data_IF_684156922735
#
_entry.id   IF_684156922735
#
_cell.length_a   1.000
_cell.length_b   1.000
_cell.length_c   1.000
_cell.angle_alpha   90.00
_cell.angle_beta   90.00
_cell.angle_gamma   90.00
#
_symmetry.space_group_name_H-M   'P 1'
#
loop_
_entity.id
_entity.type
_entity.pdbx_description
1 polymer ?
#
# COMPACT_ATOMS: atom_id res chain seq x y z
N UNK A 1 13.01 -36.24 67.17
CA UNK A 1 14.15 -36.66 65.70
C UNK A 1 13.35 -36.82 64.42
N UNK A 2 12.93 -36.16 63.70
CA UNK A 2 11.90 -35.67 62.71
C UNK A 2 12.38 -34.88 61.79
N UNK A 3 13.38 -35.41 60.59
CA UNK A 3 14.60 -34.35 60.21
C UNK A 3 14.07 -34.60 58.50
N UNK A 4 13.27 -33.24 58.18
CA UNK A 4 13.36 -32.82 56.30
C UNK A 4 13.55 -33.74 55.27
N UNK A 5 11.76 -33.60 55.26
CA UNK A 5 11.42 -34.14 53.91
C UNK A 5 11.10 -32.94 52.68
N UNK A 6 11.79 -32.00 53.07
CA UNK A 6 11.08 -30.42 52.27
C UNK A 6 12.20 -29.77 51.00
N UNK A 7 13.36 -30.54 50.93
CA UNK A 7 14.27 -29.85 50.19
C UNK A 7 14.06 -30.35 48.47
N UNK A 8 13.35 -31.35 48.93
CA UNK A 8 13.33 -31.87 47.36
C UNK A 8 12.23 -31.23 46.32
N UNK A 9 10.98 -30.86 46.56
CA UNK A 9 9.97 -30.25 46.36
C UNK A 9 10.06 -29.00 45.70
N UNK A 10 11.04 -28.14 46.62
CA UNK A 10 11.25 -26.89 45.90
C UNK A 10 12.27 -26.73 45.15
N UNK A 11 13.14 -27.50 44.77
CA UNK A 11 14.16 -27.88 44.02
C UNK A 11 13.41 -28.21 42.32
N UNK A 12 12.80 -29.18 42.55
CA UNK A 12 11.49 -29.26 41.01
C UNK A 12 10.53 -28.29 40.82
N UNK A 13 10.44 -27.40 41.60
CA UNK A 13 9.40 -26.39 41.23
C UNK A 13 10.49 -25.31 40.80
N UNK A 14 11.80 -24.83 40.92
CA UNK A 14 12.06 -24.09 40.17
C UNK A 14 12.77 -24.60 39.02
N UNK A 15 13.34 -25.72 38.82
CA UNK A 15 13.80 -26.18 37.59
C UNK A 15 12.11 -26.40 36.57
N UNK A 16 11.02 -26.65 37.17
CA UNK A 16 10.03 -26.41 35.90
C UNK A 16 9.50 -25.30 36.13
N UNK A 17 9.73 -24.20 37.08
CA UNK A 17 9.57 -23.00 36.86
C UNK A 17 10.72 -22.04 35.69
N UNK A 18 12.20 -22.64 36.10
CA UNK A 18 12.72 -22.38 34.97
C UNK A 18 12.58 -23.15 33.36
N UNK A 19 12.49 -23.88 33.24
CA UNK A 19 11.94 -24.61 31.96
C UNK A 19 10.82 -24.35 31.11
N UNK A 20 9.65 -23.66 31.84
CA UNK A 20 8.77 -22.70 31.68
C UNK A 20 9.09 -21.37 31.20
N UNK A 21 9.71 -20.90 31.45
CA UNK A 21 10.22 -19.42 31.03
C UNK A 21 11.19 -19.29 30.35
N UNK A 22 11.76 -20.43 30.08
CA UNK A 22 12.42 -20.82 28.83
C UNK A 22 11.92 -21.09 27.59
N UNK A 23 10.87 -21.91 27.99
CA UNK A 23 10.27 -22.13 26.77
C UNK A 23 9.37 -20.74 26.50
N UNK A 24 9.06 -20.05 27.20
CA UNK A 24 7.73 -19.14 26.90
C UNK A 24 8.72 -17.92 26.32
N UNK A 25 10.35 -18.04 26.70
CA UNK A 25 11.00 -16.81 25.85
C UNK A 25 11.29 -17.16 24.58
N UNK A 26 11.88 -18.78 24.58
CA UNK A 26 12.62 -18.94 22.89
C UNK A 26 10.89 -19.79 22.47
N UNK A 27 9.51 -19.62 23.06
CA UNK A 27 8.24 -19.29 21.70
C UNK A 27 7.99 -18.00 21.82
N UNK A 28 7.94 -16.38 22.68
CA UNK A 28 8.24 -15.12 22.42
C UNK A 28 9.17 -14.71 21.30
N UNK A 29 10.32 -15.04 21.51
CA UNK A 29 11.50 -15.21 20.71
C UNK A 29 11.24 -15.42 18.87
N UNK A 30 10.66 -16.95 18.98
CA UNK A 30 10.55 -17.33 17.71
C UNK A 30 8.78 -16.37 16.83
N UNK A 31 8.20 -16.30 17.55
CA UNK A 31 6.96 -15.60 17.16
C UNK A 31 7.42 -14.25 17.32
N UNK A 32 8.28 -13.59 17.51
CA UNK A 32 8.82 -11.93 17.01
C UNK A 32 9.50 -11.94 15.77
N UNK A 33 10.35 -13.43 15.41
CA UNK A 33 11.27 -13.35 14.26
C UNK A 33 10.10 -13.83 13.23
N UNK A 34 8.93 -14.51 13.33
CA UNK A 34 8.09 -14.90 12.77
C UNK A 34 7.34 -13.91 11.65
N UNK A 35 7.21 -12.84 13.10
CA UNK A 35 6.26 -11.96 12.72
C UNK A 35 7.24 -10.81 11.61
N UNK A 36 8.74 -10.60 12.26
CA UNK A 36 9.07 -10.16 11.50
C UNK A 36 9.97 -10.71 9.95
N UNK A 37 9.83 -11.51 9.82
CA UNK A 37 9.87 -12.68 8.39
C UNK A 37 8.54 -11.87 7.61
N UNK A 38 7.32 -12.24 8.08
CA UNK A 38 6.07 -11.91 7.35
C UNK A 38 6.02 -10.32 7.16
N UNK A 39 6.40 -9.22 8.22
CA UNK A 39 6.40 -8.09 7.88
C UNK A 39 7.14 -8.02 6.36
N UNK A 40 8.56 -8.15 6.50
CA UNK A 40 8.93 -8.09 5.49
C UNK A 40 8.93 -8.70 4.17
N UNK A 41 8.19 -9.77 4.22
CA UNK A 41 7.63 -10.35 3.14
C UNK A 41 6.53 -9.60 2.18
N UNK A 42 5.62 -9.55 3.40
CA UNK A 42 4.70 -8.63 2.79
C UNK A 42 4.97 -7.02 2.42
N UNK A 43 5.79 -6.39 2.48
CA UNK A 43 6.60 -4.99 2.32
C UNK A 43 7.19 -5.47 1.07
N UNK A 44 7.93 -6.33 0.91
CA UNK A 44 8.54 -6.78 -0.42
C UNK A 44 7.67 -6.82 -1.68
N UNK A 45 6.59 -7.49 -1.24
CA UNK A 45 5.39 -8.05 -2.26
C UNK A 45 5.00 -6.32 -2.84
N UNK A 46 4.44 -5.98 -1.50
CA UNK A 46 3.54 -4.43 -1.62
C UNK A 46 4.63 -3.56 -2.71
N UNK A 47 6.17 -3.29 -2.26
CA UNK A 47 7.07 -2.63 -3.28
C UNK A 47 6.51 -3.01 -4.40
N UNK A 48 6.62 -4.07 -5.15
CA UNK A 48 6.09 -5.11 -6.41
C UNK A 48 5.26 -4.53 -6.68
N UNK A 49 3.77 -4.36 -6.03
CA UNK A 49 2.37 -3.64 -6.51
C UNK A 49 2.60 -2.84 -6.96
N UNK A 50 3.21 -1.57 -5.94
CA UNK A 50 3.25 -0.30 -5.81
C UNK A 50 3.80 0.25 -6.90
N UNK A 51 5.09 -0.33 -7.43
CA UNK A 51 6.21 -0.42 -9.23
C UNK A 51 4.75 -0.16 -9.83
N UNK A 52 4.25 -1.64 -10.27
CA UNK A 52 3.33 -2.32 -11.25
C UNK A 52 2.09 -1.13 -11.65
N UNK A 53 1.84 -0.50 -10.21
CA UNK A 53 0.34 0.40 -10.30
C UNK A 53 0.80 1.56 -10.79
N UNK A 54 1.95 2.36 -10.28
CA UNK A 54 2.46 3.43 -10.30
C UNK A 54 2.79 3.51 -12.15
N UNK A 55 3.73 2.85 -12.28
CA UNK A 55 4.00 2.41 -13.95
C UNK A 55 2.20 2.43 -14.52
N UNK A 56 2.09 1.56 -14.42
CA UNK A 56 0.35 1.99 -15.50
C UNK A 56 -0.49 3.15 -15.31
N UNK A 57 -0.26 3.42 -14.00
CA UNK A 57 -1.19 5.15 -13.89
C UNK A 57 -0.21 5.96 -14.65
N UNK A 58 1.43 6.15 -14.83
CA UNK A 58 1.90 7.02 -15.25
C UNK A 58 2.01 6.86 -17.10
N UNK A 59 2.44 5.38 -17.40
CA UNK A 59 2.32 5.49 -19.12
C UNK A 59 0.47 6.02 -19.75
N UNK A 60 -0.39 5.50 -18.80
CA UNK A 60 -1.74 6.12 -19.47
C UNK A 60 -2.13 7.32 -19.31
N UNK A 61 -1.69 8.00 -17.98
CA UNK A 61 -1.80 9.39 -17.53
C UNK A 61 -1.06 10.07 -18.89
N UNK A 62 0.17 9.42 -19.20
CA UNK A 62 0.97 10.17 -19.99
C UNK A 62 0.41 10.16 -21.74
N UNK A 63 -0.16 8.76 -21.79
CA UNK A 63 -0.93 8.48 -23.11
C UNK A 63 -2.11 9.35 -23.31
N UNK A 64 -2.67 9.70 -22.53
CA UNK A 64 -4.35 10.26 -22.11
C UNK A 64 -3.71 11.61 -22.28
N UNK A 65 -2.69 12.47 -21.75
CA UNK A 65 -2.00 13.86 -21.96
C UNK A 65 -1.88 14.38 -23.43
N UNK A 66 -0.74 13.37 -24.34
CA UNK A 66 -0.68 13.48 -25.65
C UNK A 66 -1.32 13.52 -26.42
N UNK A 67 -2.56 12.39 -25.93
CA UNK A 67 -3.70 12.20 -27.18
C UNK A 67 -4.82 13.72 -27.10
N UNK A 68 -4.80 13.86 -25.75
CA UNK A 68 -5.55 15.00 -25.58
C UNK A 68 -5.74 16.05 -25.96
N UNK A 69 -3.96 16.42 -25.96
CA UNK A 69 -3.46 17.76 -25.98
C UNK A 69 -2.93 17.92 -27.58
N UNK A 70 -2.95 16.88 -27.83
CA UNK A 70 -2.82 16.70 -29.67
C UNK A 70 -4.01 16.80 -30.67
N UNK A 71 -5.27 16.43 -29.74
CA UNK A 71 -6.72 16.16 -30.71
C UNK A 71 -7.55 17.32 -30.07
N UNK A 72 -7.64 18.06 -28.92
CA UNK A 72 -8.46 18.88 -28.17
C UNK A 72 -9.32 18.07 -27.86
N UNK A 73 -9.90 16.30 -28.10
CA UNK A 73 -11.02 16.00 -27.62
C UNK A 73 -10.87 15.09 -26.32
N UNK A 74 -12.19 15.68 -25.40
CA UNK A 74 -11.76 14.70 -24.14
C UNK A 74 -12.46 13.02 -23.83
N UNK A 75 -12.30 12.81 -25.32
CA UNK A 75 -13.51 11.50 -25.39
C UNK A 75 -11.91 10.18 -24.65
N UNK A 76 -10.88 10.80 -24.80
CA UNK A 76 -9.57 10.47 -24.54
C UNK A 76 -9.73 9.78 -23.24
N UNK A 77 -10.38 10.15 -22.45
CA UNK A 77 -10.44 10.31 -21.17
C UNK A 77 -11.43 8.52 -20.63
N UNK A 78 -11.83 8.04 -21.54
CA UNK A 78 -11.90 6.87 -21.14
C UNK A 78 -10.96 5.92 -21.01
N UNK A 79 -9.79 6.33 -21.41
CA UNK A 79 -8.56 5.71 -21.44
C UNK A 79 -7.74 5.30 -19.87
N UNK A 80 -8.82 5.97 -19.10
CA UNK A 80 -8.62 5.47 -17.60
C UNK A 80 -9.13 3.70 -17.27
N UNK A 81 -10.08 3.73 -17.91
CA UNK A 81 -10.33 2.46 -17.77
C UNK A 81 -9.68 1.35 -17.94
N UNK A 82 -8.56 1.59 -19.15
CA UNK A 82 -7.53 0.61 -18.96
C UNK A 82 -6.71 0.17 -17.64
N UNK A 83 -6.63 1.48 -17.04
CA UNK A 83 -6.19 1.21 -15.84
C UNK A 83 -6.12 -0.69 -14.66
N UNK A 84 -7.80 0.00 -14.42
CA UNK A 84 -7.99 -1.36 -13.86
C UNK A 84 -8.20 -2.73 -14.45
N UNK A 85 -8.42 -2.72 -15.80
CA UNK A 85 -8.16 -3.72 -17.12
C UNK A 85 -7.31 -3.99 -17.32
N UNK A 86 -5.83 -3.62 -17.45
CA UNK A 86 -4.71 -3.95 -17.64
C UNK A 86 -4.13 -4.29 -16.02
N UNK A 87 -4.15 -3.61 -14.82
CA UNK A 87 -3.66 -3.73 -13.18
C UNK A 87 -4.14 -4.94 -12.50
N UNK A 88 -5.92 -5.04 -12.41
CA UNK A 88 -6.10 -5.67 -11.84
C UNK A 88 -5.31 -7.36 -12.62
N UNK A 89 -5.93 -7.76 -13.99
CA UNK A 89 -5.22 -9.12 -14.16
C UNK A 89 -3.61 -9.40 -13.86
N UNK A 90 -3.15 -8.09 -14.12
CA UNK A 90 -1.42 -7.93 -14.02
C UNK A 90 -1.28 -8.32 -12.46
N UNK A 91 -1.97 -7.98 -11.66
CA UNK A 91 -1.92 -7.92 -9.77
C UNK A 91 -1.87 -9.42 -9.62
N UNK A 92 -3.24 -10.19 -10.49
CA UNK A 92 -3.53 -11.23 -10.17
C UNK A 92 -2.35 -12.57 -10.56
N UNK A 93 -1.84 -12.07 -11.47
CA UNK A 93 -0.63 -12.96 -12.36
C UNK A 93 0.81 -13.06 -11.03
N UNK A 94 1.05 -11.59 -11.36
CA UNK A 94 1.97 -11.33 -9.84
C UNK A 94 1.48 -12.29 -8.60
N UNK A 95 0.48 -12.20 -8.10
CA UNK A 95 0.01 -12.56 -6.68
C UNK A 95 -0.02 -14.54 -7.02
N UNK A 96 -0.13 -14.85 -8.22
CA UNK A 96 -0.03 -16.45 -8.01
C UNK A 96 1.61 -16.74 -8.42
N UNK A 97 2.60 -15.89 -9.30
CA UNK A 97 3.87 -16.24 -9.17
C UNK A 97 4.52 -16.12 -7.71
N UNK A 98 4.00 -15.17 -7.16
CA UNK A 98 4.75 -14.98 -5.91
C UNK A 98 4.57 -16.27 -4.68
N UNK A 99 5.47 -16.74 -4.22
CA UNK A 99 5.53 -17.63 -3.07
C UNK A 99 4.40 -17.21 -1.95
N UNK A 100 3.73 -17.93 -2.11
CA UNK A 100 2.78 -18.09 -0.85
C UNK A 100 2.85 -17.42 0.95
N UNK A 101 3.29 -16.23 0.83
CA UNK A 101 2.88 -16.09 2.10
C UNK A 101 1.87 -15.50 2.63
N UNK A 102 1.85 -16.27 4.10
CA UNK A 102 0.90 -16.49 4.58
C UNK A 102 -0.21 -15.11 4.86
N UNK A 103 -1.63 -15.46 4.47
CA UNK A 103 -2.34 -14.34 4.18
C UNK A 103 -2.44 -13.52 5.58
N UNK A 104 -1.44 -12.69 5.89
CA UNK A 104 -1.02 -11.77 7.19
C UNK A 104 -2.52 -10.74 7.22
N UNK A 105 -2.79 -10.53 8.56
CA UNK A 105 -4.01 -9.39 8.77
C UNK A 105 -3.42 -8.28 8.08
N UNK A 106 -2.46 -8.02 7.99
CA UNK A 106 -2.09 -6.83 7.13
C UNK A 106 -2.14 -6.77 5.82
N UNK A 107 -1.76 -7.94 5.03
CA UNK A 107 -2.45 -7.70 4.07
C UNK A 107 -4.03 -7.89 3.56
N UNK A 108 -4.78 -8.51 4.38
CA UNK A 108 -6.15 -8.41 4.32
C UNK A 108 -6.53 -6.55 4.72
N UNK A 109 -6.18 -5.71 5.95
CA UNK A 109 -6.22 -4.38 6.01
C UNK A 109 -6.01 -3.67 5.19
N UNK A 110 -4.81 -3.67 4.08
CA UNK A 110 -4.06 -3.02 2.84
C UNK A 110 -5.34 -3.24 1.61
N UNK A 111 -5.69 -4.33 1.90
CA UNK A 111 -6.95 -4.84 0.60
C UNK A 111 -8.31 -3.83 0.89
N UNK A 112 -8.61 -3.82 2.63
CA UNK A 112 -9.74 -2.96 2.63
C UNK A 112 -9.51 -1.36 2.33
N UNK A 113 -8.49 -1.01 2.95
CA UNK A 113 -8.41 0.58 2.52
C UNK A 113 -8.00 0.64 1.19
N UNK A 114 -7.15 0.33 0.09
CA UNK A 114 -7.57 0.06 -1.37
C UNK A 114 -9.28 -0.24 -2.27
N UNK A 115 -10.30 -0.88 -1.33
CA UNK A 115 -11.05 -1.17 -1.68
C UNK A 115 -12.02 -0.08 -1.26
N UNK A 116 -12.49 0.79 0.22
CA UNK A 116 -12.34 1.76 0.65
C UNK A 116 -12.38 3.05 -0.32
N UNK A 117 -11.09 3.23 -0.73
CA UNK A 117 -10.69 4.08 -1.90
C UNK A 117 -11.10 4.12 -3.18
N UNK A 118 -11.49 2.92 -4.11
CA UNK A 118 -12.23 2.53 -4.79
C UNK A 118 -13.82 2.72 -4.78
N UNK A 119 -14.14 2.73 -3.76
CA UNK A 119 -15.77 2.69 -3.62
C UNK A 119 -15.99 4.04 -3.61
N UNK A 120 -15.21 5.02 -2.49
CA UNK A 120 -14.94 6.60 -2.24
C UNK A 120 -14.85 7.48 -3.63
N UNK A 121 -13.72 7.11 -4.70
CA UNK A 121 -13.87 7.57 -5.60
C UNK A 121 -14.91 7.35 -7.01
N UNK A 122 -15.19 6.15 -7.08
CA UNK A 122 -16.76 5.75 -8.02
C UNK A 122 -17.26 6.79 -7.44
N UNK A 123 -17.84 6.99 -5.86
CA UNK A 123 -18.75 7.66 -5.13
C UNK A 123 -18.79 9.02 -5.69
N UNK A 124 -17.53 9.66 -5.62
CA UNK A 124 -17.01 11.18 -5.98
C UNK A 124 -17.36 11.67 -7.30
N UNK A 125 -17.02 10.57 -8.56
CA UNK A 125 -16.92 10.26 -9.88
C UNK A 125 -18.24 10.59 -10.18
N UNK A 126 -19.22 9.82 -9.36
CA UNK A 126 -20.77 9.96 -10.03
C UNK A 126 -21.39 11.72 -9.65
N UNK A 127 -20.68 11.66 -7.79
CA UNK A 127 -21.26 13.25 -7.80
C UNK A 127 -20.41 14.01 -8.83
N UNK A 128 -19.64 14.35 -8.97
CA UNK A 128 -18.90 15.50 -10.07
C UNK A 128 -20.12 15.06 -11.09
N UNK A 129 -20.06 13.94 -11.67
CA UNK A 129 -21.05 13.99 -13.08
C UNK A 129 -22.46 15.05 -12.62
N UNK A 130 -22.97 14.76 -11.53
CA UNK A 130 -24.53 15.55 -10.87
C UNK A 130 -24.04 17.04 -10.96
N UNK A 131 -23.59 17.00 -10.30
CA UNK A 131 -23.05 18.74 -9.26
C UNK A 131 -22.10 19.47 -10.09
N UNK A 132 -21.61 19.21 -10.93
CA UNK A 132 -20.45 19.90 -11.84
C UNK A 132 -19.79 20.94 -11.65
N UNK A 133 -18.87 20.21 -10.38
CA UNK A 133 -17.09 21.08 -11.08
C UNK A 133 -16.50 20.24 -10.95
N UNK A 134 -15.57 19.73 -12.18
CA UNK A 134 -14.71 18.96 -12.97
C UNK A 134 -13.30 18.69 -12.04
N UNK A 135 -13.28 20.17 -11.71
CA UNK A 135 -11.92 20.89 -11.00
C UNK A 135 -11.82 20.12 -9.50
N UNK A 136 -12.83 20.31 -8.65
CA UNK A 136 -12.80 20.10 -7.50
C UNK A 136 -12.48 18.23 -7.19
N UNK A 137 -13.45 17.18 -7.67
CA UNK A 137 -13.02 16.19 -8.10
C UNK A 137 -11.54 15.75 -8.51
N UNK A 138 -10.95 16.26 -9.10
CA UNK A 138 -9.46 15.70 -9.16
C UNK A 138 -8.50 15.60 -8.30
N UNK A 139 -8.57 16.95 -7.30
CA UNK A 139 -8.04 17.32 -6.39
C UNK A 139 -8.25 16.27 -5.26
N UNK A 140 -9.91 16.10 -5.23
CA UNK A 140 -10.18 14.86 -4.10
C UNK A 140 -9.54 13.90 -4.42
N UNK A 141 -9.91 13.60 -5.22
CA UNK A 141 -9.55 11.67 -6.04
C UNK A 141 -7.93 11.80 -6.11
N UNK A 142 -7.10 13.13 -6.12
CA UNK A 142 -5.74 12.48 -6.14
C UNK A 142 -5.51 13.24 -4.23
N UNK A 143 -6.04 13.92 -4.03
CA UNK A 143 -5.60 13.66 -2.50
C UNK A 143 -6.02 12.56 -1.57
N UNK A 144 -7.25 11.96 -1.75
CA UNK A 144 -7.39 10.64 -1.11
C UNK A 144 -6.64 9.65 -1.92
N UNK A 145 -5.80 9.62 -3.38
CA UNK A 145 -4.98 8.94 -3.31
C UNK A 145 -4.14 9.03 -2.91
N UNK A 146 -3.12 9.86 -2.58
CA UNK A 146 -2.15 10.11 -1.43
C UNK A 146 -2.61 9.63 -0.18
N UNK A 147 -3.57 10.15 0.61
CA UNK A 147 -4.14 9.25 1.68
C UNK A 147 -3.97 7.92 1.92
N UNK A 148 -4.44 7.18 0.90
CA UNK A 148 -4.48 5.51 0.51
C UNK A 148 -3.12 5.43 0.76
N UNK A 149 -1.98 5.72 -0.31
CA UNK A 149 -0.85 5.24 -0.41
C UNK A 149 -0.05 5.61 1.07
N UNK A 150 -0.45 6.64 1.73
CA UNK A 150 0.28 6.99 2.99
C UNK A 150 -0.18 6.07 4.32
N UNK A 151 -2.07 5.88 4.26
CA UNK A 151 -2.26 4.94 5.25
C UNK A 151 -1.75 3.39 5.09
N UNK A 152 -1.15 3.43 3.70
CA UNK A 152 -0.74 1.87 3.42
C UNK A 152 0.54 1.66 4.33
N UNK A 153 1.68 2.63 3.52
CA UNK A 153 2.63 2.92 4.17
C UNK A 153 3.32 3.08 5.90
N UNK A 154 2.52 3.61 6.50
CA UNK A 154 2.07 3.54 8.04
C UNK A 154 1.91 2.36 8.48
N UNK A 155 0.62 1.47 7.82
CA UNK A 155 -0.15 -0.20 8.37
C UNK A 155 1.38 -1.14 8.11
N UNK A 156 2.02 -0.77 6.80
CA UNK A 156 3.74 -1.62 6.46
C UNK A 156 4.64 -1.14 7.12
N UNK A 157 4.61 0.16 7.99
CA UNK A 157 5.74 0.48 8.69
C UNK A 157 6.92 0.93 7.27
N UNK A 158 6.52 0.83 6.09
CA UNK A 158 7.76 1.41 4.91
C UNK A 158 7.59 3.15 4.48
N UNK A 159 8.37 3.46 5.66
CA UNK A 159 9.19 5.20 5.48
C UNK A 159 8.81 5.45 4.10
N UNK A 160 9.62 4.86 2.96
CA UNK A 160 9.47 4.91 1.13
C UNK A 160 8.43 5.47 0.66
N UNK A 161 7.12 4.35 1.14
CA UNK A 161 5.56 4.75 0.84
C UNK A 161 4.93 5.85 2.04
N UNK A 162 5.23 5.96 2.54
CA UNK A 162 4.83 6.83 3.44
C UNK A 162 4.89 8.79 2.62
N UNK A 163 6.71 8.61 2.92
CA UNK A 163 6.77 9.57 2.00
C UNK A 163 6.06 10.11 0.71
N UNK A 164 5.88 8.84 -0.35
CA UNK A 164 5.49 9.17 -1.88
C UNK A 164 4.01 9.30 -1.38
N UNK A 165 3.58 8.68 0.26
CA UNK A 165 2.08 9.18 -0.31
C UNK A 165 1.71 11.03 -0.10
N UNK A 166 2.62 11.10 1.25
CA UNK A 166 2.35 12.83 1.53
C UNK A 166 3.03 13.78 0.46
N UNK A 167 3.88 13.49 -0.62
CA UNK A 167 4.37 13.70 -1.53
C UNK A 167 2.85 13.79 -2.92
N UNK A 168 2.52 12.81 -3.00
CA UNK A 168 1.18 12.81 -3.84
C UNK A 168 0.22 13.83 -3.28
N UNK A 169 -0.19 13.63 -1.85
CA UNK A 169 -1.00 14.47 -0.83
C UNK A 169 -0.53 15.82 -1.15
N UNK A 170 0.60 16.29 -1.11
CA UNK A 170 1.09 17.60 -1.74
C UNK A 170 1.06 17.99 -2.73
N UNK A 171 1.19 17.00 -3.89
CA UNK A 171 0.72 17.73 -5.15
C UNK A 171 -0.62 17.96 -5.84
N UNK A 172 -1.38 17.23 -5.04
CA UNK A 172 -2.88 17.59 -5.17
C UNK A 172 -3.41 18.73 -4.82
N UNK A 173 -2.77 19.16 -3.71
CA UNK A 173 -2.92 20.13 -2.86
C UNK A 173 -2.52 21.81 -3.45
N UNK A 174 -1.62 21.51 -4.53
CA UNK A 174 -0.59 22.35 -5.20
C UNK A 174 -0.96 23.05 -6.44
N UNK A 175 -1.64 21.99 -6.90
CA UNK A 175 -1.83 21.73 -8.29
C UNK A 175 -3.72 22.36 -8.35
N UNK A 176 -3.87 23.75 -7.70
CA UNK A 176 -5.14 24.11 -8.03
C UNK A 176 -5.59 25.11 -9.39
N UNK A 177 -4.78 25.31 -10.26
CA UNK A 177 -5.14 26.59 -11.33
C UNK A 177 -5.08 25.47 -12.60
N UNK A 178 -4.90 24.14 -12.80
CA UNK A 178 -5.08 23.38 -13.56
C UNK A 178 -6.77 22.66 -14.99
N UNK A 179 -6.12 23.41 -15.82
CA UNK A 179 -7.75 22.74 -16.85
C UNK A 179 -7.25 21.85 -17.48
N UNK A 180 -8.26 20.92 -18.20
CA UNK A 180 -8.37 19.99 -19.45
C UNK A 180 -7.16 19.28 -19.41
N UNK A 181 -6.44 18.97 -20.15
CA UNK A 181 -5.01 17.60 -20.06
C UNK A 181 -4.33 18.02 -19.28
N UNK A 182 -4.03 19.03 -19.01
CA UNK A 182 -2.74 19.31 -17.89
C UNK A 182 -3.43 18.95 -16.41
N UNK A 183 -4.72 18.64 -15.65
CA UNK A 183 -4.94 17.69 -15.35
C UNK A 183 -4.22 16.15 -15.07
N UNK A 184 -4.03 15.60 -16.31
CA UNK A 184 -3.32 14.19 -16.49
C UNK A 184 -1.86 14.40 -16.22
N UNK A 185 -1.08 15.12 -16.09
CA UNK A 185 0.11 15.57 -15.25
C UNK A 185 0.17 15.37 -13.97
N UNK A 186 -1.04 15.65 -13.14
CA UNK A 186 -0.60 15.12 -12.06
C UNK A 186 -0.49 13.83 -11.66
N UNK A 187 -1.68 12.94 -12.33
CA UNK A 187 -1.83 11.90 -12.32
C UNK A 187 -0.88 11.25 -12.98
N UNK A 188 0.52 11.98 -13.70
CA UNK A 188 1.88 10.85 -14.35
C UNK A 188 2.81 11.26 -13.54
N UNK A 189 3.12 12.51 -12.53
CA UNK A 189 3.17 12.93 -11.61
C UNK A 189 3.24 11.42 -10.40
N UNK A 190 1.77 11.75 -9.80
CA UNK A 190 1.35 10.86 -9.36
C UNK A 190 2.03 9.08 -9.04
N UNK A 191 1.85 8.86 -10.18
CA UNK A 191 2.48 7.55 -11.02
C UNK A 191 3.86 7.41 -10.51
N UNK A 192 4.71 7.97 -11.20
CA UNK A 192 6.13 8.06 -11.40
C UNK A 192 6.84 8.48 -9.68
N UNK A 193 5.98 9.25 -8.48
CA UNK A 193 6.04 9.52 -7.17
C UNK A 193 5.88 7.94 -6.96
N UNK A 194 4.83 7.13 -7.05
CA UNK A 194 4.41 6.03 -6.53
C UNK A 194 5.50 4.96 -6.68
N UNK A 195 5.73 4.85 -8.08
CA UNK A 195 6.75 3.97 -8.38
C UNK A 195 7.97 4.13 -7.66
N UNK A 196 8.45 5.13 -8.05
CA UNK A 196 9.43 5.66 -7.27
C UNK A 196 9.91 4.88 -5.34
N UNK A 197 8.40 5.49 -4.70
CA UNK A 197 8.70 4.78 -3.64
C UNK A 197 8.70 3.51 -3.60
N UNK A 198 7.91 2.47 -4.58
CA UNK A 198 8.11 1.30 -4.64
C UNK A 198 9.36 0.86 -4.70
N UNK A 199 9.90 1.21 -5.60
CA UNK A 199 11.49 1.04 -5.73
C UNK A 199 12.45 0.90 -4.78
N UNK A 200 12.40 2.36 -4.26
CA UNK A 200 13.31 2.86 -2.59
C UNK A 200 12.87 1.26 -1.73
N UNK A 201 11.53 1.31 -1.67
CA UNK A 201 11.32 0.30 -0.36
C UNK A 201 11.61 -1.31 -1.17
N UNK A 202 11.71 -1.26 -2.07
CA UNK A 202 12.16 -2.94 -2.34
C UNK A 202 13.89 -2.94 -2.36
N UNK A 203 14.47 -1.40 -2.07
CA UNK A 203 16.08 -1.70 -2.26
C UNK A 203 16.49 -1.66 -0.77
N UNK A 204 15.83 -0.69 -0.10
CA UNK A 204 16.54 -0.58 1.15
C UNK A 204 16.30 -1.76 2.31
N UNK A 205 15.52 -2.56 1.37
CA UNK A 205 15.58 -4.22 2.11
C UNK A 205 15.89 -5.20 1.50
N UNK A 206 16.86 -5.22 0.39
CA UNK A 206 17.40 -5.90 0.03
C UNK A 206 18.79 -6.74 0.77
#
# INVERSE_FOLDING_TARGET
>A
MCMTANDGNDVNQNVMETNNNLSAEQSLKIISETMARNCRAVEKNQGTYYILWGVILAVVSALIYLLWNGTGNPVWNYLWFLIPVIGVPAAIFISMKGSVAPKTYLHKTVGWIWCAFGITAVCLTILSCTVNPFVLDTYLITSLFGFTILSTGIVIKSWPIIASGALVVLLGALYTDYAGAQICLIWLFSGIIMTAGGVIARIIKR
#
